data_IF_528287928935
#
_entry.id   IF_528287928935
#
_cell.length_a   1.000
_cell.length_b   1.000
_cell.length_c   1.000
_cell.angle_alpha   90.00
_cell.angle_beta   90.00
_cell.angle_gamma   90.00
#
_symmetry.space_group_name_H-M   'P 1'
#
loop_
_entity.id
_entity.type
_entity.pdbx_description
1 polymer ?
#
# COMPACT_ATOMS: atom_id res chain seq x y z
N UNK A 1 10.61 -27.59 14.07
CA UNK A 1 9.38 -27.09 13.16
C UNK A 1 8.40 -26.36 13.46
N UNK A 2 7.95 -25.97 14.63
CA UNK A 2 7.04 -25.20 14.93
C UNK A 2 6.94 -23.59 14.60
N UNK A 3 8.73 -23.19 15.17
CA UNK A 3 9.05 -22.43 14.73
C UNK A 3 9.29 -22.10 12.62
N UNK A 4 9.68 -22.65 12.07
CA UNK A 4 9.94 -23.02 10.94
C UNK A 4 8.62 -22.68 10.39
N UNK A 5 7.46 -23.17 10.37
CA UNK A 5 6.05 -23.19 10.34
C UNK A 5 5.76 -21.44 9.96
N UNK A 6 5.96 -21.06 11.04
CA UNK A 6 5.49 -19.51 11.43
C UNK A 6 6.68 -18.55 10.62
N UNK A 7 7.77 -19.08 10.51
CA UNK A 7 8.22 -18.28 9.90
C UNK A 7 8.17 -17.88 8.02
N UNK A 8 8.33 -19.42 7.43
CA UNK A 8 7.92 -19.69 6.56
C UNK A 8 6.42 -19.08 5.96
N UNK A 9 5.21 -18.85 6.85
CA UNK A 9 4.02 -18.27 6.79
C UNK A 9 4.20 -16.49 6.63
N UNK A 10 5.30 -15.93 7.81
CA UNK A 10 5.35 -14.37 6.89
C UNK A 10 6.18 -14.47 5.97
N UNK A 11 7.45 -15.35 5.85
CA UNK A 11 7.43 -14.87 3.80
C UNK A 11 6.90 -15.10 3.30
N UNK A 12 5.84 -16.01 2.83
CA UNK A 12 4.93 -16.16 2.00
C UNK A 12 4.35 -14.98 2.06
N UNK A 13 3.81 -14.73 2.95
CA UNK A 13 2.80 -13.30 2.85
C UNK A 13 3.88 -11.99 2.50
N UNK A 14 4.45 -11.77 2.99
CA UNK A 14 5.39 -11.13 2.27
C UNK A 14 6.09 -10.96 0.88
N UNK A 15 5.82 -11.92 0.65
CA UNK A 15 6.52 -12.33 -0.87
C UNK A 15 5.02 -12.04 -1.75
N UNK A 16 3.84 -12.21 -1.23
CA UNK A 16 2.45 -12.30 -1.73
C UNK A 16 2.03 -10.95 -2.17
N UNK A 17 2.53 -10.08 -1.42
CA UNK A 17 2.15 -8.39 -1.16
C UNK A 17 3.27 -7.62 -1.46
N UNK A 18 4.39 -8.11 -1.46
CA UNK A 18 5.61 -7.63 -3.00
C UNK A 18 5.13 -7.79 -4.03
N UNK A 19 4.49 -8.75 -4.39
CA UNK A 19 3.86 -9.16 -6.23
C UNK A 19 3.14 -8.24 -6.52
N UNK A 20 2.33 -8.20 -5.62
CA UNK A 20 1.21 -7.45 -6.05
C UNK A 20 1.36 -5.65 -6.10
N UNK A 21 2.51 -5.02 -5.47
CA UNK A 21 2.72 -3.89 -5.19
C UNK A 21 3.73 -3.87 -6.83
N UNK A 22 4.54 -4.84 -6.85
CA UNK A 22 5.26 -5.08 -8.30
C UNK A 22 4.67 -4.85 -9.13
N UNK A 23 3.39 -5.79 -9.39
CA UNK A 23 1.91 -5.33 -10.43
C UNK A 23 1.89 -3.96 -10.32
N UNK A 24 1.22 -3.30 -9.32
CA UNK A 24 1.06 -1.86 -9.12
C UNK A 24 1.67 -0.89 -9.80
N UNK A 25 2.73 -0.77 -9.23
CA UNK A 25 4.01 -0.29 -9.78
C UNK A 25 4.32 -0.06 -11.65
N UNK A 26 4.42 -1.61 -11.96
CA UNK A 26 4.21 -1.50 -13.66
C UNK A 26 3.07 -0.98 -14.27
N UNK A 27 2.12 -0.82 -13.16
CA UNK A 27 1.03 0.03 -14.23
C UNK A 27 1.60 1.60 -14.86
N UNK A 28 2.56 2.33 -13.70
CA UNK A 28 2.96 3.88 -13.87
C UNK A 28 2.95 4.09 -15.36
N UNK A 29 4.11 3.37 -15.72
CA UNK A 29 4.48 3.39 -17.32
C UNK A 29 3.42 4.15 -17.98
N UNK A 30 2.38 3.59 -17.83
CA UNK A 30 0.94 3.43 -19.17
C UNK A 30 -0.29 4.37 -18.43
N UNK A 31 0.30 5.33 -17.24
CA UNK A 31 -0.82 6.24 -16.66
C UNK A 31 0.18 7.83 -17.05
N UNK A 32 -0.87 8.25 -17.84
CA UNK A 32 -0.57 9.72 -18.79
C UNK A 32 -0.54 10.70 -17.12
N UNK A 33 -1.68 10.69 -16.33
CA UNK A 33 -1.77 11.38 -14.94
C UNK A 33 -0.87 11.18 -14.18
N UNK A 34 0.19 10.41 -14.19
CA UNK A 34 1.10 10.53 -13.02
C UNK A 34 2.31 10.49 -13.62
N UNK A 35 2.34 10.52 -15.17
CA UNK A 35 4.02 11.09 -15.63
C UNK A 35 3.88 12.74 -16.07
N UNK A 36 2.31 13.14 -16.07
CA UNK A 36 2.51 14.61 -16.43
C UNK A 36 2.82 15.82 -15.36
N UNK A 37 2.68 14.59 -14.53
CA UNK A 37 3.38 15.91 -12.86
C UNK A 37 4.70 16.08 -12.90
N UNK A 38 5.23 17.26 -12.22
CA UNK A 38 6.18 17.56 -12.45
C UNK A 38 7.27 16.66 -10.66
N UNK A 39 6.42 16.70 -9.95
CA UNK A 39 6.80 15.56 -8.65
C UNK A 39 5.64 15.33 -7.88
N UNK A 40 5.76 14.08 -7.72
CA UNK A 40 4.36 13.31 -6.55
C UNK A 40 4.34 13.37 -5.32
N UNK A 41 4.11 14.07 -4.40
CA UNK A 41 4.14 13.62 -2.92
C UNK A 41 3.27 12.47 -2.58
N UNK A 42 4.13 11.48 -2.25
CA UNK A 42 3.32 10.12 -2.49
C UNK A 42 3.61 9.70 -0.80
N UNK A 43 2.65 8.58 -0.37
CA UNK A 43 2.46 8.24 0.95
C UNK A 43 2.45 6.84 0.67
N UNK A 44 2.82 5.98 2.02
CA UNK A 44 2.85 4.40 1.67
C UNK A 44 1.91 3.74 3.07
N UNK A 45 0.80 2.86 3.06
CA UNK A 45 0.18 2.42 4.12
C UNK A 45 0.09 1.06 3.50
N UNK A 46 0.93 -0.06 4.41
CA UNK A 46 0.70 -1.60 4.60
C UNK A 46 1.61 -1.92 3.02
N UNK A 47 2.72 -1.23 3.28
CA UNK A 47 3.49 -2.16 2.30
C UNK A 47 5.37 -1.14 2.70
N UNK A 48 6.38 -2.22 2.87
CA UNK A 48 7.22 -1.52 3.03
C UNK A 48 7.98 -0.81 2.39
N UNK A 49 8.40 0.74 2.81
CA UNK A 49 8.71 1.62 2.19
C UNK A 49 9.99 1.23 1.40
N UNK A 50 10.85 0.49 1.40
CA UNK A 50 12.21 0.51 0.62
C UNK A 50 11.95 -0.09 -0.47
N UNK A 51 10.64 -0.90 -0.31
CA UNK A 51 10.35 -1.71 -1.72
C UNK A 51 9.57 -1.42 -3.02
N UNK A 52 9.10 -0.14 -2.21
CA UNK A 52 7.90 0.38 -2.66
C UNK A 52 9.20 1.57 -4.05
N UNK A 53 10.15 1.97 -2.75
CA UNK A 53 10.54 2.85 -3.53
C UNK A 53 12.07 2.88 -4.97
N UNK A 54 12.14 1.00 -4.29
CA UNK A 54 13.02 0.64 -4.73
C UNK A 54 12.36 0.64 -6.64
N UNK A 55 11.22 0.16 -6.35
CA UNK A 55 10.65 -0.35 -7.62
C UNK A 55 10.39 0.95 -8.40
N UNK A 56 9.89 2.20 -7.91
CA UNK A 56 9.57 3.61 -8.48
C UNK A 56 10.77 4.07 -8.98
N UNK A 57 11.66 3.96 -8.04
CA UNK A 57 12.90 4.37 -8.72
C UNK A 57 13.78 3.84 -10.62
N UNK A 58 12.82 3.03 -10.43
CA UNK A 58 13.22 2.20 -11.92
C UNK A 58 12.16 2.90 -12.61
N UNK A 59 11.37 3.64 -12.34
CA UNK A 59 10.39 4.12 -13.60
C UNK A 59 11.22 5.45 -14.26
N UNK A 60 11.15 5.51 -15.28
CA UNK A 60 11.70 6.45 -15.98
C UNK A 60 10.58 7.90 -15.94
N UNK A 61 11.17 9.17 -16.26
CA UNK A 61 10.19 9.70 -16.24
C UNK A 61 9.18 10.65 -15.38
N UNK A 62 9.46 9.63 -14.28
CA UNK A 62 8.89 9.41 -12.77
C UNK A 62 9.10 10.36 -11.95
N UNK A 63 8.69 11.39 -11.29
CA UNK A 63 9.77 11.53 -10.12
C UNK A 63 8.34 11.98 -8.88
N UNK A 64 8.91 11.38 -7.51
CA UNK A 64 7.92 11.07 -6.70
C UNK A 64 9.04 12.19 -5.47
N UNK A 65 8.20 12.29 -4.39
CA UNK A 65 8.76 12.77 -3.16
C UNK A 65 7.98 11.69 -1.92
N UNK A 66 8.66 11.31 -1.02
CA UNK A 66 7.81 10.22 -0.27
C UNK A 66 7.63 11.45 0.89
N UNK A 67 6.42 11.29 1.63
CA UNK A 67 6.13 12.19 2.79
C UNK A 67 5.02 11.27 3.46
N UNK A 68 5.62 11.81 4.75
CA UNK A 68 5.07 11.26 6.28
C UNK A 68 3.27 11.92 5.96
N UNK A 69 2.33 11.33 6.09
CA UNK A 69 0.79 11.52 6.16
C UNK A 69 0.40 12.34 7.22
N UNK A 70 1.39 11.83 8.11
CA UNK A 70 1.11 12.23 9.71
C UNK A 70 1.27 13.74 9.77
N UNK A 71 2.43 14.54 9.12
CA UNK A 71 2.96 15.71 9.40
C UNK A 71 3.06 16.26 7.74
N UNK A 72 2.66 15.91 7.01
CA UNK A 72 2.52 16.49 5.77
C UNK A 72 1.55 16.09 5.03
N UNK A 73 0.52 16.98 3.84
CA UNK A 73 -0.14 16.77 2.97
C UNK A 73 0.63 15.34 1.95
N UNK A 74 -0.11 15.03 1.12
CA UNK A 74 0.19 14.01 0.29
C UNK A 74 -0.85 14.24 -0.82
N UNK A 75 -0.54 13.74 -2.28
CA UNK A 75 -1.34 13.88 -3.36
C UNK A 75 -1.60 12.23 -3.60
N UNK A 76 -0.83 11.33 -3.82
CA UNK A 76 -1.56 10.06 -3.94
C UNK A 76 -0.99 9.13 -2.29
N UNK A 77 -1.16 7.96 -2.53
CA UNK A 77 -0.91 6.86 -1.79
C UNK A 77 -1.23 5.65 -2.38
N UNK A 78 0.18 5.19 -2.02
CA UNK A 78 0.11 3.12 -2.57
C UNK A 78 -0.04 2.55 -1.21
N UNK A 79 -0.89 1.48 -1.49
CA UNK A 79 -1.48 0.61 -0.32
C UNK A 79 -1.65 -0.82 -0.44
N UNK A 80 -1.39 -1.49 0.12
CA UNK A 80 -2.20 -2.96 0.05
C UNK A 80 -3.49 -3.19 0.80
N UNK A 81 -4.00 -3.98 0.65
CA UNK A 81 -5.16 -4.56 1.64
C UNK A 81 -4.93 -5.28 2.46
N UNK A 82 -3.63 -4.94 3.17
CA UNK A 82 -3.50 -5.81 4.70
C UNK A 82 -3.99 -5.03 5.47
N UNK A 83 -4.30 -6.39 6.55
CA UNK A 83 -5.00 -5.49 7.79
C UNK A 83 -3.53 -4.81 8.45
N UNK A 84 -3.71 -3.79 9.79
CA UNK A 84 -3.37 -3.46 10.32
C UNK A 84 -2.67 -4.17 11.57
N UNK A 85 -1.39 -4.31 11.65
CA UNK A 85 -0.79 -5.03 12.68
C UNK A 85 -1.46 -4.90 14.02
N UNK A 86 -1.32 -6.44 14.90
CA UNK A 86 -2.52 -6.44 15.94
C UNK A 86 -2.02 -5.73 16.81
N UNK A 87 -0.85 -5.07 17.19
CA UNK A 87 -0.23 -4.13 18.53
C UNK A 87 -1.17 -3.01 18.39
N UNK A 88 -1.64 -2.56 17.29
CA UNK A 88 -2.91 -1.05 17.97
C UNK A 88 -4.22 -1.66 18.06
N UNK A 89 -4.12 -2.73 18.07
CA UNK A 89 -5.45 -3.02 18.21
C UNK A 89 -5.62 -3.75 19.58
N UNK A 90 -4.39 -4.57 20.21
CA UNK A 90 -4.18 -5.44 21.21
C UNK A 90 -4.67 -4.65 23.02
N UNK A 91 -4.67 -3.39 23.06
CA UNK A 91 -4.94 -2.76 24.03
C UNK A 91 -6.77 -2.65 23.88
N UNK A 92 -7.39 -2.40 22.85
CA UNK A 92 -8.63 -2.03 22.34
C UNK A 92 -9.55 -3.20 22.07
N UNK A 93 -8.77 -4.37 21.87
CA UNK A 93 -9.53 -5.96 21.80
C UNK A 93 -10.28 -6.21 22.95
N UNK A 94 -11.47 -5.92 22.78
CA UNK A 94 -12.68 -6.66 23.29
C UNK A 94 -12.75 -7.79 21.87
N UNK A 95 -13.65 -8.52 22.16
CA UNK A 95 -14.02 -9.63 21.22
C UNK A 95 -15.07 -8.99 19.92
N UNK A 96 -15.62 -7.93 20.88
CA UNK A 96 -15.97 -7.07 19.32
C UNK A 96 -15.34 -6.58 18.06
N UNK A 97 -13.99 -5.84 18.33
CA UNK A 97 -13.12 -5.35 17.69
C UNK A 97 -12.58 -5.88 16.49
N UNK A 98 -12.70 -7.37 16.94
CA UNK A 98 -12.26 -8.07 15.61
C UNK A 98 -13.08 -8.10 14.26
N UNK A 99 -14.44 -7.40 14.22
CA UNK A 99 -15.01 -7.39 13.55
C UNK A 99 -14.63 -5.64 12.63
N UNK A 100 -14.16 -4.99 13.74
CA UNK A 100 -13.62 -3.52 13.23
C UNK A 100 -12.15 -3.15 12.90
N UNK A 101 -11.73 -4.28 12.46
CA UNK A 101 -10.55 -4.25 12.42
C UNK A 101 -9.87 -3.21 10.58
N UNK A 102 -9.73 -2.52 10.57
CA UNK A 102 -9.53 -1.51 9.35
C UNK A 102 -8.05 -1.69 8.73
N UNK A 103 -8.41 -1.71 7.52
CA UNK A 103 -7.56 -1.73 6.25
C UNK A 103 -6.72 -0.99 6.32
N UNK A 104 -5.59 -0.03 5.51
CA UNK A 104 -5.92 1.09 4.97
C UNK A 104 -6.44 1.57 3.90
N UNK A 105 -7.13 0.75 3.18
CA UNK A 105 -8.36 0.88 2.56
C UNK A 105 -9.43 2.04 3.04
N UNK A 106 -9.49 1.67 4.54
CA UNK A 106 -10.80 2.20 5.42
C UNK A 106 -10.63 3.32 6.04
N UNK A 107 -8.79 3.67 5.58
CA UNK A 107 -8.49 4.71 6.09
C UNK A 107 -8.67 5.97 5.84
N UNK A 108 -7.99 5.63 4.49
CA UNK A 108 -7.36 7.07 3.38
C UNK A 108 -8.39 6.82 1.81
N UNK A 109 -9.25 7.76 2.14
CA UNK A 109 -10.34 8.10 1.22
C UNK A 109 -9.70 8.84 -0.26
N UNK A 110 -10.02 8.31 -1.25
CA UNK A 110 -9.98 9.00 -2.74
C UNK A 110 -10.12 8.28 -3.48
N UNK A 111 -9.88 8.49 -4.88
CA UNK A 111 -10.24 7.96 -6.38
C UNK A 111 -8.90 6.67 -6.39
N UNK A 112 -9.10 5.69 -6.66
CA UNK A 112 -8.69 4.57 -7.21
C UNK A 112 -8.07 5.11 -8.78
N UNK A 113 -6.79 5.33 -8.66
CA UNK A 113 -6.19 5.43 -10.28
C UNK A 113 -5.52 4.36 -10.80
N UNK A 114 -4.74 3.61 -9.84
CA UNK A 114 -4.25 1.98 -10.49
C UNK A 114 -4.72 0.97 -9.55
N UNK A 115 -5.13 -0.25 -9.83
CA UNK A 115 -5.65 -0.72 -8.74
C UNK A 115 -5.21 -2.37 -9.62
N UNK A 116 -4.82 -3.31 -8.43
CA UNK A 116 -4.64 -4.54 -8.67
C UNK A 116 -5.54 -5.63 -8.15
N UNK A 117 -6.16 -6.10 -8.85
CA UNK A 117 -7.29 -7.16 -8.08
C UNK A 117 -7.48 -8.95 -8.70
N UNK A 118 -7.42 -9.59 -7.62
CA UNK A 118 -8.16 -11.33 -7.52
C UNK A 118 -9.12 -11.19 -7.31
N UNK A 119 -10.16 -12.13 -8.38
CA UNK A 119 -10.93 -12.57 -8.11
C UNK A 119 -12.15 -11.74 -7.46
N UNK A 120 -12.17 -9.99 -8.46
CA UNK A 120 -12.91 -9.13 -7.85
C UNK A 120 -12.79 -8.40 -6.32
N UNK A 121 -11.71 -9.01 -5.69
CA UNK A 121 -10.89 -8.13 -4.18
C UNK A 121 -10.06 -7.27 -5.11
N UNK A 122 -10.07 -5.71 -4.80
CA UNK A 122 -8.72 -5.50 -4.44
C UNK A 122 -7.49 -5.47 -4.06
N UNK A 123 -6.75 -5.86 -4.37
CA UNK A 123 -5.20 -6.25 -3.39
C UNK A 123 -4.46 -4.92 -3.08
N UNK A 124 -4.22 -4.00 -3.94
CA UNK A 124 -3.48 -3.08 -3.84
C UNK A 124 -3.85 -1.76 -4.89
N UNK A 125 -3.65 -0.51 -4.80
CA UNK A 125 -3.99 0.23 -5.14
C UNK A 125 -2.98 1.44 -4.60
N UNK A 126 -3.50 2.63 -6.26
CA UNK A 126 -2.59 3.68 -5.97
C UNK A 126 -3.64 5.11 -6.22
N UNK A 127 -4.19 5.45 -4.94
CA UNK A 127 -5.20 6.34 -4.68
C UNK A 127 -4.55 7.73 -4.73
N UNK A 128 -5.49 8.24 -5.37
CA UNK A 128 -5.66 10.03 -5.30
C UNK A 128 -5.96 10.35 -3.85
N UNK A 129 -5.83 11.05 -3.51
CA UNK A 129 -6.06 12.08 -2.32
C UNK A 129 -7.42 12.54 -2.64
N UNK A 130 -8.63 12.37 -2.17
CA UNK A 130 -9.98 13.26 -1.62
C UNK A 130 -9.61 14.17 -0.88
N UNK A 131 -10.25 15.65 -1.58
CA UNK A 131 -10.18 16.86 -1.05
C UNK A 131 -11.77 16.63 -0.68
#
# INVERSE_FOLDING_TARGET
>A
LNGDFSKAHKKFENDYWTVTLKELVNQIPNNKELLNKKELRLTFCGVADDNVKFYLKKIKNFQFKQVNWLVEDYDYIIMTNRAFEPIESKESMGADNLSNVKTCFDRFKGRDVLTVNRNGLILSTLRKKSY
#
